data_IF_087816147418
#
_entry.id   IF_087816147418
#
_cell.length_a   1.000
_cell.length_b   1.000
_cell.length_c   1.000
_cell.angle_alpha   90.00
_cell.angle_beta   90.00
_cell.angle_gamma   90.00
#
_symmetry.space_group_name_H-M   'P 1'
#
loop_
_entity.id
_entity.type
_entity.pdbx_description
1 polymer ?
#
# COMPACT_ATOMS: atom_id res chain seq x y z
N UNK A 1 -53.57 -5.28 7.82
CA UNK A 1 -52.66 -4.38 7.81
C UNK A 1 -52.42 -3.16 6.71
N UNK A 2 -52.52 -1.66 6.89
CA UNK A 2 -53.08 -1.02 6.29
C UNK A 2 -51.40 -0.44 6.05
N UNK A 3 -51.61 -0.20 4.37
CA UNK A 3 -50.75 0.85 3.39
C UNK A 3 -51.30 2.47 3.99
N UNK A 4 -49.96 3.18 3.92
CA UNK A 4 -50.13 4.44 4.06
C UNK A 4 -49.16 5.32 3.25
N UNK A 5 -49.57 6.00 2.17
CA UNK A 5 -49.14 7.04 1.19
C UNK A 5 -48.70 8.66 2.11
N UNK A 6 -47.49 9.21 1.52
CA UNK A 6 -47.68 10.32 0.96
C UNK A 6 -46.16 10.65 0.86
N UNK A 7 -46.04 11.36 -0.57
CA UNK A 7 -46.22 12.77 -1.40
C UNK A 7 -45.35 13.40 -0.92
N UNK A 8 -44.98 13.74 -1.59
CA UNK A 8 -44.56 15.40 -2.68
C UNK A 8 -43.61 16.27 -2.17
N UNK A 9 -42.33 16.47 -3.03
CA UNK A 9 -42.02 18.02 -3.15
C UNK A 9 -41.35 19.06 -2.50
N UNK A 10 -39.96 19.67 -2.68
CA UNK A 10 -40.26 20.66 -2.46
C UNK A 10 -38.50 21.10 -3.66
N UNK A 11 -39.09 21.49 -4.43
CA UNK A 11 -38.11 22.03 -5.48
C UNK A 11 -36.62 23.63 -4.58
N UNK A 12 -36.08 23.66 -4.36
CA UNK A 12 -35.42 24.70 -4.26
C UNK A 12 -33.47 24.63 -5.17
N UNK A 13 -34.18 25.93 -6.25
CA UNK A 13 -33.36 26.38 -7.17
C UNK A 13 -32.02 27.45 -6.32
N UNK A 14 -30.83 27.49 -5.69
CA UNK A 14 -30.65 27.99 -5.30
C UNK A 14 -29.78 28.12 -6.06
N UNK A 15 -28.94 29.59 -6.47
CA UNK A 15 -28.33 29.90 -7.74
C UNK A 15 -26.76 30.35 -6.74
N UNK A 16 -26.02 29.51 -6.98
CA UNK A 16 -24.67 29.48 -6.40
C UNK A 16 -23.84 30.30 -7.70
N UNK A 17 -23.26 31.44 -6.84
CA UNK A 17 -21.90 32.40 -7.40
C UNK A 17 -20.93 31.53 -7.69
N UNK A 18 -20.38 31.10 -8.82
CA UNK A 18 -19.22 30.62 -9.33
C UNK A 18 -18.20 31.47 -9.01
N UNK A 19 -17.61 31.66 -8.29
CA UNK A 19 -16.26 32.44 -8.21
C UNK A 19 -14.80 31.22 -8.64
N UNK A 20 -14.90 31.60 -9.74
CA UNK A 20 -13.82 30.72 -11.16
C UNK A 20 -13.06 31.23 -10.40
N UNK A 21 -12.20 30.83 -8.91
CA UNK A 21 -10.63 30.67 -8.30
C UNK A 21 -10.06 29.79 -9.73
N UNK A 22 -9.13 30.16 -9.80
CA UNK A 22 -7.91 29.24 -11.07
C UNK A 22 -7.03 28.70 -9.61
N UNK A 23 -7.63 27.64 -9.13
CA UNK A 23 -6.61 26.77 -8.67
C UNK A 23 -5.35 26.44 -9.32
N UNK A 24 -4.26 26.63 -8.86
CA UNK A 24 -3.34 26.22 -9.78
C UNK A 24 -2.95 24.70 -9.02
N UNK A 25 -2.92 23.82 -10.11
CA UNK A 25 -2.50 22.40 -10.39
C UNK A 25 -1.64 22.27 -9.62
N UNK A 26 -1.53 21.75 -8.43
CA UNK A 26 -0.50 20.93 -7.74
C UNK A 26 0.36 20.32 -8.80
N UNK A 27 1.40 19.92 -8.90
CA UNK A 27 2.15 18.69 -9.63
C UNK A 27 1.64 17.37 -9.34
N UNK A 28 0.73 17.04 -10.37
CA UNK A 28 0.42 15.35 -9.43
C UNK A 28 1.66 14.35 -9.40
N UNK A 29 1.73 14.38 -8.08
CA UNK A 29 2.33 13.34 -7.38
C UNK A 29 2.50 11.80 -7.71
N UNK A 30 2.88 11.00 -8.32
CA UNK A 30 2.70 9.52 -8.77
C UNK A 30 1.63 9.19 -7.75
N UNK A 31 0.12 8.40 -8.54
CA UNK A 31 -0.62 8.02 -8.13
C UNK A 31 -0.44 6.68 -7.00
N UNK A 32 -0.51 6.53 -5.28
CA UNK A 32 -0.12 5.30 -4.99
C UNK A 32 -0.35 3.96 -5.60
N UNK A 33 0.46 3.47 -5.62
CA UNK A 33 -0.05 2.13 -6.03
C UNK A 33 -0.12 0.85 -4.93
N UNK A 34 -1.25 0.05 -5.31
CA UNK A 34 -1.83 -1.15 -4.78
C UNK A 34 -0.66 -2.40 -4.85
N UNK A 35 -0.72 -2.84 -3.99
CA UNK A 35 0.20 -4.16 -3.55
C UNK A 35 -0.67 -5.55 -2.85
N UNK A 36 -0.15 -6.92 -3.26
CA UNK A 36 -0.51 -7.64 -2.27
C UNK A 36 0.71 -8.99 -2.70
N UNK A 37 0.83 -9.11 -1.85
CA UNK A 37 1.45 -10.57 -1.73
C UNK A 37 1.08 -11.96 -0.74
N UNK A 38 1.18 -12.91 -0.76
CA UNK A 38 0.35 -14.42 0.18
C UNK A 38 1.19 -15.26 0.03
N UNK A 39 1.29 -16.23 1.10
CA UNK A 39 2.00 -17.62 1.07
C UNK A 39 0.92 -18.14 2.45
N UNK A 40 0.49 -19.23 1.66
CA UNK A 40 -0.24 -19.99 2.67
C UNK A 40 -1.46 -19.40 3.51
N UNK A 41 -1.75 -19.45 4.58
CA UNK A 41 -2.40 -18.73 5.18
C UNK A 41 -2.81 -17.25 5.18
N UNK A 42 -1.43 -16.55 5.42
CA UNK A 42 -0.76 -15.08 4.89
C UNK A 42 -1.10 -14.72 4.13
N UNK A 43 -1.05 -13.26 4.32
CA UNK A 43 -0.94 -12.24 3.22
C UNK A 43 -1.03 -11.05 3.95
N UNK A 44 -0.34 -10.15 2.57
CA UNK A 44 0.19 -8.67 3.26
C UNK A 44 -0.08 -7.86 1.81
N UNK A 45 -0.69 -6.63 2.10
CA UNK A 45 -1.14 -5.81 1.10
C UNK A 45 -1.38 -4.48 1.62
N UNK A 46 -1.44 -3.77 0.56
CA UNK A 46 -1.23 -2.23 1.22
C UNK A 46 -1.13 -0.79 -0.50
N UNK A 47 -0.55 0.03 -0.21
CA UNK A 47 0.05 0.61 -1.26
C UNK A 47 1.04 1.14 -0.99
N UNK A 48 1.70 1.67 -2.28
CA UNK A 48 2.68 2.59 -1.83
C UNK A 48 3.01 3.43 -2.77
N UNK A 49 3.93 4.57 -2.08
CA UNK A 49 4.59 5.83 -3.36
C UNK A 49 5.74 6.23 -3.06
N UNK A 50 6.34 7.22 -3.95
CA UNK A 50 7.50 7.55 -4.19
C UNK A 50 7.40 9.07 -3.85
N UNK A 51 8.39 9.13 -2.39
CA UNK A 51 7.95 10.51 -1.96
C UNK A 51 9.42 11.28 -2.76
N UNK A 52 9.45 11.96 -3.37
CA UNK A 52 9.97 12.98 -4.45
C UNK A 52 10.90 13.78 -4.02
N UNK A 53 12.01 14.71 -3.80
CA UNK A 53 12.14 15.96 -3.30
C UNK A 53 12.41 16.94 -4.62
N UNK A 54 12.22 18.08 -4.75
CA UNK A 54 12.11 18.77 -6.05
C UNK A 54 13.78 18.62 -6.48
N UNK A 55 14.01 18.87 -7.97
CA UNK A 55 15.18 19.16 -9.14
C UNK A 55 16.13 17.26 -8.32
N UNK A 56 15.60 16.17 -8.28
CA UNK A 56 16.27 14.77 -8.12
C UNK A 56 15.26 14.13 -9.00
N UNK A 57 16.20 12.82 -9.57
CA UNK A 57 15.82 11.62 -9.93
C UNK A 57 15.41 10.40 -8.42
N UNK A 58 15.90 10.71 -7.64
CA UNK A 58 15.93 9.77 -6.29
C UNK A 58 14.91 10.77 -5.53
N UNK A 59 14.26 9.29 -4.45
CA UNK A 59 13.43 9.26 -4.18
C UNK A 59 13.24 8.35 -2.85
N UNK A 60 12.11 8.48 -1.81
CA UNK A 60 12.28 7.35 -0.58
C UNK A 60 10.81 6.68 -1.55
N UNK A 61 10.89 5.59 -1.79
CA UNK A 61 9.37 4.80 -1.69
C UNK A 61 9.34 4.28 -0.35
N UNK A 62 7.94 3.95 -0.07
CA UNK A 62 7.27 4.34 1.17
C UNK A 62 5.99 3.16 0.78
N UNK A 63 6.25 2.42 1.24
CA UNK A 63 4.90 1.22 1.28
C UNK A 63 3.88 1.82 2.78
N UNK A 64 2.76 1.32 2.65
CA UNK A 64 1.87 1.50 3.88
C UNK A 64 0.78 0.02 3.46
N UNK A 65 0.50 -1.02 4.82
CA UNK A 65 -0.57 -2.18 5.05
C UNK A 65 -0.43 -2.59 5.70
N UNK A 66 -1.41 -3.87 5.71
CA UNK A 66 -1.18 -4.85 6.86
C UNK A 66 -0.72 -6.20 6.57
N UNK A 67 -0.40 -6.79 7.44
CA UNK A 67 -0.02 -8.59 7.06
C UNK A 67 -0.70 -8.91 8.12
N UNK A 68 -1.64 -9.91 7.30
CA UNK A 68 -3.17 -10.53 8.12
C UNK A 68 -2.50 -12.04 7.60
N UNK A 69 -3.22 -12.98 8.72
CA UNK A 69 -2.93 -14.22 9.10
C UNK A 69 -4.51 -15.10 9.42
N UNK A 70 -4.81 -16.11 8.79
CA UNK A 70 -5.59 -16.69 9.08
C UNK A 70 -5.41 -17.97 9.87
N UNK A 71 -4.56 -18.45 10.05
CA UNK A 71 -4.19 -20.09 10.45
C UNK A 71 -3.51 -19.78 11.59
N UNK A 72 -3.10 -20.81 12.21
CA UNK A 72 -2.10 -21.14 13.44
C UNK A 72 -0.62 -20.97 12.81
N UNK A 73 0.30 -20.31 13.78
CA UNK A 73 1.45 -20.05 13.38
C UNK A 73 2.20 -18.78 13.26
N UNK A 74 3.42 -18.72 12.53
CA UNK A 74 3.62 -17.18 12.55
C UNK A 74 3.91 -16.98 11.47
N UNK A 75 4.10 -15.92 10.66
CA UNK A 75 4.58 -15.21 8.95
C UNK A 75 5.25 -14.21 9.34
N UNK A 76 5.80 -13.42 8.57
CA UNK A 76 6.90 -12.33 8.78
C UNK A 76 6.72 -11.80 7.16
N UNK A 77 6.69 -10.84 6.58
CA UNK A 77 6.91 -9.72 5.34
C UNK A 77 8.23 -9.28 5.74
N UNK A 78 8.51 -10.04 4.70
CA UNK A 78 10.56 -9.42 4.22
C UNK A 78 10.10 -8.55 3.01
N UNK A 79 10.97 -7.43 3.12
CA UNK A 79 10.83 -6.28 1.29
C UNK A 79 12.23 -5.90 1.63
N UNK A 80 12.43 -5.60 0.58
CA UNK A 80 13.81 -5.31 0.06
C UNK A 80 13.77 -4.56 -1.25
N UNK A 81 15.16 -3.87 -1.88
CA UNK A 81 14.78 -3.26 -2.98
C UNK A 81 15.82 -4.07 -3.99
N UNK A 82 15.59 -4.40 -5.13
CA UNK A 82 16.43 -4.78 -6.13
C UNK A 82 16.74 -3.56 -7.02
N UNK A 83 18.64 -3.12 -7.17
CA UNK A 83 18.86 -1.95 -8.29
C UNK A 83 19.45 -2.60 -9.40
N UNK A 84 19.52 -1.94 -10.69
CA UNK A 84 19.85 -3.02 -11.70
C UNK A 84 20.33 -4.10 -11.70
N UNK A 85 19.34 -4.76 -11.47
CA UNK A 85 18.97 -6.09 -11.46
C UNK A 85 20.30 -7.12 -10.29
N UNK A 86 20.64 -6.51 -9.39
CA UNK A 86 21.08 -6.84 -8.47
C UNK A 86 20.61 -7.60 -7.31
N UNK A 87 20.07 -8.53 -6.72
CA UNK A 87 19.12 -8.92 -6.16
C UNK A 87 18.83 -7.86 -4.91
N UNK A 88 17.54 -8.28 -4.19
CA UNK A 88 17.07 -7.56 -3.00
C UNK A 88 17.90 -7.98 -1.67
N UNK A 89 18.62 -7.30 -0.64
CA UNK A 89 18.72 -7.93 0.29
C UNK A 89 17.78 -7.38 1.36
N UNK A 90 16.91 -8.49 1.48
CA UNK A 90 15.65 -8.43 2.30
C UNK A 90 15.92 -8.35 4.21
N UNK A 91 14.81 -7.29 4.36
CA UNK A 91 14.72 -7.37 5.55
C UNK A 91 12.84 -7.57 6.32
N UNK A 92 12.93 -7.76 7.34
CA UNK A 92 11.98 -8.49 8.04
C UNK A 92 11.05 -6.73 8.16
N UNK A 93 9.79 -6.76 7.72
CA UNK A 93 9.34 -5.75 7.83
C UNK A 93 8.12 -6.09 8.90
N UNK A 94 7.31 -6.81 9.52
CA UNK A 94 6.21 -7.17 9.62
C UNK A 94 6.47 -8.42 10.27
N UNK A 95 5.83 -8.86 11.29
CA UNK A 95 5.48 -10.10 11.99
C UNK A 95 3.97 -10.57 12.36
N UNK A 96 2.94 -11.53 11.95
CA UNK A 96 1.67 -11.60 12.77
C UNK A 96 1.76 -13.25 13.02
N UNK A 97 1.51 -13.56 14.20
CA UNK A 97 1.72 -15.14 15.07
C UNK A 97 0.27 -15.24 15.26
N UNK A 98 -0.81 -16.68 14.91
CA UNK A 98 -1.38 -16.69 14.93
C UNK A 98 -2.52 -16.08 14.00
N UNK A 99 -3.96 -16.14 13.94
CA UNK A 99 -4.65 -15.40 13.42
C UNK A 99 -4.84 -13.95 14.07
N UNK A 100 -4.46 -12.95 13.19
CA UNK A 100 -4.68 -11.27 13.53
C UNK A 100 -4.09 -10.89 12.33
N UNK A 101 -3.49 -9.36 12.41
CA UNK A 101 -3.47 -8.13 11.85
C UNK A 101 -2.29 -7.82 12.20
N UNK A 102 -0.94 -7.19 11.37
CA UNK A 102 0.12 -6.62 12.15
C UNK A 102 0.26 -5.52 10.89
N UNK A 103 0.42 -4.41 11.32
CA UNK A 103 0.86 -3.42 10.45
C UNK A 103 1.97 -3.17 9.80
N UNK A 104 2.26 -2.45 8.43
CA UNK A 104 3.39 -2.39 7.65
C UNK A 104 3.68 -1.66 7.49
N UNK A 105 4.79 -0.97 7.60
CA UNK A 105 5.13 0.02 7.27
C UNK A 105 6.63 0.36 6.67
N UNK A 106 7.15 0.99 5.83
CA UNK A 106 8.31 0.62 5.05
C UNK A 106 9.13 1.56 4.43
N UNK A 107 10.47 2.15 4.17
CA UNK A 107 10.76 3.10 3.50
C UNK A 107 11.98 2.59 3.44
N UNK A 108 12.39 2.95 1.85
CA UNK A 108 13.25 2.68 0.95
C UNK A 108 13.85 3.82 0.37
N UNK A 109 15.03 4.51 1.28
CA UNK A 109 15.39 5.66 0.49
C UNK A 109 16.33 5.55 -0.33
N UNK A 110 16.92 6.47 -1.37
CA UNK A 110 17.60 6.60 -2.72
C UNK A 110 17.43 5.92 -3.39
N UNK A 111 15.91 5.71 -3.34
CA UNK A 111 15.05 5.04 -4.65
C UNK A 111 14.78 5.45 -5.91
N UNK A 112 16.31 4.61 -6.89
CA UNK A 112 16.26 5.42 -8.15
C UNK A 112 15.13 4.71 -9.40
N UNK A 113 15.11 5.20 -10.83
CA UNK A 113 13.97 4.83 -11.76
C UNK A 113 14.64 3.05 -11.98
N UNK A 114 15.83 3.01 -11.65
CA UNK A 114 15.55 1.75 -11.87
C UNK A 114 15.69 0.41 -11.16
N UNK A 115 15.46 1.10 -9.37
CA UNK A 115 14.99 0.32 -8.60
C UNK A 115 13.44 -0.41 -8.21
N UNK A 116 13.30 -1.51 -7.67
CA UNK A 116 11.77 -2.11 -7.97
C UNK A 116 12.29 -2.73 -6.50
N UNK A 117 11.31 -2.22 -5.58
CA UNK A 117 11.06 -2.91 -4.34
C UNK A 117 9.94 -4.50 -4.65
N UNK A 118 10.22 -5.05 -3.92
CA UNK A 118 10.06 -6.19 -3.55
C UNK A 118 9.58 -6.91 -2.23
N UNK A 119 8.52 -7.89 -2.37
CA UNK A 119 8.05 -8.45 -1.36
C UNK A 119 7.86 -9.85 -0.94
N UNK A 120 8.06 -10.54 0.30
CA UNK A 120 7.24 -12.22 0.24
C UNK A 120 7.29 -12.18 1.57
N UNK A 121 6.50 -13.41 1.74
CA UNK A 121 5.39 -13.84 3.05
C UNK A 121 6.88 -15.05 3.39
N UNK A 122 7.11 -15.08 4.46
CA UNK A 122 7.66 -16.53 4.89
C UNK A 122 7.01 -17.20 5.91
N UNK A 123 7.18 -18.34 6.71
CA UNK A 123 6.84 -18.57 7.76
C UNK A 123 7.77 -18.75 8.58
N UNK A 124 7.40 -18.23 9.78
CA UNK A 124 8.06 -18.10 11.27
C UNK A 124 8.75 -17.30 10.93
N UNK A 125 10.18 -16.67 11.44
CA UNK A 125 10.65 -15.53 12.06
C UNK A 125 12.37 -15.63 10.91
N UNK A 126 12.28 -16.53 10.37
CA UNK A 126 12.88 -16.29 9.48
C UNK A 126 12.73 -16.92 7.81
N UNK A 127 13.23 -16.26 6.78
CA UNK A 127 13.55 -16.60 5.56
C UNK A 127 13.85 -17.48 4.51
N UNK A 128 13.68 -17.96 4.77
CA UNK A 128 14.14 -20.05 4.59
C UNK A 128 12.64 -20.59 3.73
N UNK A 129 11.28 -20.55 4.12
CA UNK A 129 10.51 -20.60 3.92
C UNK A 129 9.17 -19.87 3.47
N UNK A 130 9.47 -19.47 1.97
CA UNK A 130 8.18 -18.13 1.78
C UNK A 130 7.61 -18.27 0.45
N UNK A 131 7.02 -18.00 -0.13
CA UNK A 131 6.35 -17.58 -1.08
C UNK A 131 6.93 -17.24 -2.14
N UNK A 132 7.02 -16.90 -3.33
CA UNK A 132 7.87 -16.53 -4.83
C UNK A 132 7.46 -14.61 -4.53
N UNK A 133 9.02 -13.92 -4.25
CA UNK A 133 8.98 -12.84 -4.42
C UNK A 133 7.45 -11.96 -5.62
N UNK A 134 7.86 -11.11 -5.03
CA UNK A 134 6.67 -10.01 -6.15
C UNK A 134 7.30 -8.44 -5.68
N UNK A 135 6.82 -7.97 -6.87
CA UNK A 135 7.05 -6.35 -6.49
C UNK A 135 5.82 -5.66 -5.62
N UNK A 136 5.98 -4.73 -4.67
CA UNK A 136 5.43 -3.61 -4.34
C UNK A 136 5.14 -2.56 -4.89
#
# INVERSE_FOLDING_TARGET
MARKRRASVWAGFAAAVLAAGVLAAAPAGAAPRDWSVSFETATASGTGHIERPPNTIFGTYVITGDLRNSGDGCYSLWTGVARDLIPPRYSRTATVCGEGDAPVEARFPSYAPTSTAYGKVCRGETHDHCGSPRPL
#
